data_IF_112758087740
#
_entry.id   IF_112758087740
#
_cell.length_a   1.000
_cell.length_b   1.000
_cell.length_c   1.000
_cell.angle_alpha   90.00
_cell.angle_beta   90.00
_cell.angle_gamma   90.00
#
_symmetry.space_group_name_H-M   'P 1'
#
loop_
_entity.id
_entity.type
_entity.pdbx_description
1 polymer ?
#
# COMPACT_ATOMS: atom_id res chain seq x y z
N UNK A 1 -3.92 7.17 0.88
CA UNK A 1 -3.90 7.39 2.55
C UNK A 1 -4.35 6.72 3.40
N UNK A 2 -4.25 5.81 3.95
CA UNK A 2 -4.54 5.02 5.33
C UNK A 2 -4.35 5.71 6.42
N UNK A 3 -4.97 5.67 7.11
CA UNK A 3 -5.55 6.03 8.88
C UNK A 3 -5.28 4.80 9.89
N UNK A 4 -4.02 4.71 10.02
CA UNK A 4 -3.86 3.30 11.07
C UNK A 4 -4.40 3.66 12.54
N UNK A 5 -5.14 2.38 13.31
CA UNK A 5 -5.21 2.04 14.54
C UNK A 5 -4.03 3.62 15.58
N UNK A 6 -4.45 3.40 16.34
CA UNK A 6 -3.82 4.51 17.09
C UNK A 6 -2.56 3.68 17.78
N UNK A 7 -1.00 4.47 17.57
CA UNK A 7 0.04 3.74 17.88
C UNK A 7 0.57 2.99 17.41
N UNK A 8 -0.25 2.08 15.93
CA UNK A 8 0.22 1.13 15.31
C UNK A 8 1.05 1.13 14.03
N UNK A 9 1.64 2.44 13.59
CA UNK A 9 1.84 2.32 12.46
C UNK A 9 3.35 1.80 11.98
N UNK A 10 3.90 2.11 13.53
CA UNK A 10 5.82 1.45 13.50
C UNK A 10 5.82 -0.25 13.20
N UNK A 11 4.54 -0.64 13.87
CA UNK A 11 3.74 -2.45 13.42
C UNK A 11 3.15 -2.58 11.79
N UNK A 12 2.41 -1.58 11.27
CA UNK A 12 1.77 -2.02 10.33
C UNK A 12 3.50 -2.19 9.34
N UNK A 13 4.36 -1.00 9.15
CA UNK A 13 5.28 -0.97 8.51
C UNK A 13 6.36 -2.54 8.90
N UNK A 14 6.44 -2.45 10.07
CA UNK A 14 7.54 -3.67 10.58
C UNK A 14 6.32 -5.02 9.28
N UNK A 15 5.70 -5.16 9.84
CA UNK A 15 4.89 -6.26 9.37
C UNK A 15 4.77 -6.28 7.56
N UNK A 16 4.61 -5.45 7.30
CA UNK A 16 4.55 -5.25 5.66
C UNK A 16 5.83 -5.59 5.28
N UNK A 17 6.80 -4.64 5.74
CA UNK A 17 8.26 -5.05 5.47
C UNK A 17 8.90 -7.20 5.54
N UNK A 18 8.24 -7.16 6.75
CA UNK A 18 8.45 -8.53 6.92
C UNK A 18 7.99 -9.86 5.91
N UNK A 19 6.57 -9.31 5.45
CA UNK A 19 5.84 -10.35 4.76
C UNK A 19 6.40 -9.98 3.11
N UNK A 20 7.40 -9.28 2.76
CA UNK A 20 7.62 -9.08 1.60
C UNK A 20 7.07 -9.02 0.27
N UNK A 21 5.62 -8.66 0.58
CA UNK A 21 4.77 -8.37 -0.30
C UNK A 21 4.85 -7.06 -1.01
N UNK A 22 5.45 -5.96 -0.71
CA UNK A 22 6.07 -5.08 -1.63
C UNK A 22 7.08 -5.31 -2.92
N UNK A 23 8.24 -6.27 -2.06
CA UNK A 23 8.56 -6.35 -3.58
C UNK A 23 8.28 -7.27 -4.41
N UNK A 24 7.44 -7.49 -4.44
CA UNK A 24 6.47 -8.79 -5.19
C UNK A 24 5.97 -7.69 -5.94
N UNK A 25 5.05 -6.47 -5.48
CA UNK A 25 4.36 -5.54 -6.23
C UNK A 25 4.89 -4.82 -7.06
N UNK A 26 6.56 -4.35 -6.37
CA UNK A 26 7.37 -3.55 -7.46
C UNK A 26 7.93 -4.38 -8.37
N UNK A 27 7.43 -5.76 -8.32
CA UNK A 27 8.68 -6.95 -9.51
C UNK A 27 6.76 -7.22 -10.79
N UNK A 28 5.85 -6.34 -10.41
CA UNK A 28 4.84 -6.73 -11.19
C UNK A 28 5.10 -6.05 -12.48
N UNK A 29 4.59 -6.83 -13.36
CA UNK A 29 4.53 -5.58 -15.05
C UNK A 29 4.12 -4.50 -15.09
N UNK A 30 4.60 -3.84 -15.27
CA UNK A 30 3.66 -2.70 -15.29
C UNK A 30 3.71 -1.31 -14.24
N UNK A 31 4.49 -1.72 -13.11
CA UNK A 31 4.52 -1.20 -11.86
C UNK A 31 5.75 -0.13 -12.05
N UNK A 32 5.87 0.73 -12.35
CA UNK A 32 6.69 1.95 -12.13
C UNK A 32 6.80 2.25 -10.74
N UNK A 33 6.12 2.60 -9.54
CA UNK A 33 6.40 3.12 -8.14
C UNK A 33 5.50 2.71 -7.59
N UNK A 34 5.86 1.68 -6.13
CA UNK A 34 4.86 1.66 -5.60
C UNK A 34 5.67 2.09 -3.82
N UNK A 35 5.20 2.76 -3.04
CA UNK A 35 5.97 3.61 -2.18
C UNK A 35 5.40 3.83 -0.98
N UNK A 36 5.26 3.46 0.49
CA UNK A 36 5.01 4.40 0.95
C UNK A 36 5.82 5.43 2.13
N UNK A 37 4.53 6.90 2.23
CA UNK A 37 5.34 7.48 3.15
C UNK A 37 4.58 7.87 4.41
N UNK A 38 5.27 8.23 5.24
CA UNK A 38 5.06 8.24 7.00
C UNK A 38 4.53 10.20 6.78
N UNK A 39 3.45 10.31 6.76
CA UNK A 39 2.55 11.68 7.73
C UNK A 39 3.84 12.34 9.05
N UNK A 40 4.67 13.23 8.77
CA UNK A 40 5.10 13.73 9.83
C UNK A 40 4.66 14.57 10.53
N UNK A 41 3.14 14.79 10.24
CA UNK A 41 2.54 15.74 11.25
C UNK A 41 1.48 14.66 12.25
N UNK A 42 1.03 13.66 11.59
CA UNK A 42 0.11 12.58 12.06
C UNK A 42 0.51 11.45 12.11
N UNK A 43 1.44 10.84 13.45
CA UNK A 43 1.54 9.58 13.60
C UNK A 43 0.87 8.43 13.21
N UNK A 44 -0.30 8.36 12.98
CA UNK A 44 -1.18 7.72 12.39
C UNK A 44 -1.87 7.33 10.94
N UNK A 45 -1.23 8.38 10.49
CA UNK A 45 -1.41 8.18 8.71
C UNK A 45 0.17 7.73 8.08
N UNK A 46 -0.37 6.85 6.73
CA UNK A 46 0.58 6.87 5.99
C UNK A 46 0.36 6.94 4.27
N UNK A 47 0.56 7.71 3.71
CA UNK A 47 0.53 7.65 2.12
C UNK A 47 0.68 6.65 1.18
N UNK A 48 0.17 6.15 0.60
CA UNK A 48 0.39 5.18 -0.66
C UNK A 48 0.67 6.29 -1.45
N UNK A 49 1.72 6.27 -2.43
CA UNK A 49 2.03 6.61 -4.25
C UNK A 49 2.11 5.66 -5.02
N UNK A 50 1.47 5.08 -5.88
CA UNK A 50 1.68 4.21 -6.65
C UNK A 50 1.33 4.74 -8.51
N UNK A 51 2.62 4.38 -9.14
CA UNK A 51 2.51 4.59 -10.40
C UNK A 51 2.33 3.61 -11.41
N UNK A 52 1.96 3.36 -12.55
CA UNK A 52 1.51 1.93 -13.41
C UNK A 52 1.89 2.58 -14.66
N UNK A 53 2.13 1.69 -15.37
CA UNK A 53 2.33 2.64 -16.88
C UNK A 53 0.87 2.03 -17.98
N UNK A 54 -0.12 1.73 -16.85
CA UNK A 54 -1.39 1.77 -17.78
C UNK A 54 -2.86 1.03 -17.15
N UNK A 55 -3.52 1.62 -16.94
CA UNK A 55 -4.79 1.47 -16.08
C UNK A 55 -5.03 -0.17 -16.17
N UNK A 56 -4.73 -0.91 -16.96
CA UNK A 56 -4.55 -2.27 -17.33
C UNK A 56 -3.87 -3.07 -16.20
N UNK A 57 -2.72 -3.04 -16.23
CA UNK A 57 -1.63 -3.14 -15.69
C UNK A 57 -1.94 -3.24 -14.09
N UNK A 58 -2.52 -1.93 -13.83
CA UNK A 58 -3.05 -1.67 -12.26
C UNK A 58 -4.12 -2.43 -12.25
N UNK A 59 -5.04 -2.96 -13.24
CA UNK A 59 -6.28 -3.86 -12.69
C UNK A 59 -5.57 -5.41 -12.29
N UNK A 60 -4.76 -5.58 -13.22
CA UNK A 60 -4.08 -7.02 -13.35
C UNK A 60 -3.37 -7.15 -11.84
N UNK A 61 -2.68 -6.06 -11.39
CA UNK A 61 -2.06 -5.96 -10.12
C UNK A 61 -3.62 -6.33 -8.75
N UNK A 62 -4.29 -5.50 -9.22
CA UNK A 62 -5.01 -5.95 -7.94
C UNK A 62 -5.71 -7.29 -7.74
N UNK A 63 -5.67 -8.33 -8.34
CA UNK A 63 -5.80 -9.54 -8.97
C UNK A 63 -4.73 -10.23 -8.57
N UNK A 64 -3.87 -10.23 -8.19
CA UNK A 64 -2.59 -10.90 -7.50
C UNK A 64 -2.85 -11.92 -6.49
N UNK A 65 -2.43 -12.76 -6.43
CA UNK A 65 -2.27 -13.58 -5.40
C UNK A 65 -1.98 -13.25 -3.77
N UNK A 66 -0.46 -12.49 -4.21
CA UNK A 66 0.18 -11.49 -2.53
C UNK A 66 -0.60 -10.43 -2.35
N UNK A 67 -1.82 -9.61 -3.43
CA UNK A 67 -2.55 -8.67 -2.70
C UNK A 67 -3.36 -9.34 -1.29
N UNK A 68 -3.47 -10.65 -1.38
CA UNK A 68 -4.38 -10.99 -0.58
C UNK A 68 -3.42 -11.01 1.47
N UNK A 69 -2.07 -11.24 1.05
CA UNK A 69 -1.35 -10.93 2.32
C UNK A 69 -1.73 -9.75 2.52
N UNK A 70 -1.47 -8.57 1.52
CA UNK A 70 -1.28 -7.11 1.89
C UNK A 70 -2.71 -6.74 2.47
N UNK A 71 -4.10 -7.27 1.68
CA UNK A 71 -5.49 -7.17 2.21
C UNK A 71 -5.59 -7.74 4.13
N UNK A 72 -5.31 -8.81 4.13
CA UNK A 72 -5.32 -9.71 5.60
C UNK A 72 -3.77 -8.64 7.02
N UNK A 73 -3.02 -7.98 6.36
CA UNK A 73 -2.35 -7.09 7.02
C UNK A 73 -2.76 -5.96 7.53
N UNK A 74 -3.57 -4.72 6.13
CA UNK A 74 -4.37 -4.42 6.50
C UNK A 74 -5.68 -4.35 7.03
N UNK A 75 -6.20 -5.29 6.99
CA UNK A 75 -7.64 -5.02 8.03
C UNK A 75 -6.72 -5.52 9.45
N UNK A 76 -5.92 -5.86 9.75
CA UNK A 76 -5.28 -5.48 11.30
C UNK A 76 -5.08 -4.41 11.56
N UNK A 77 -4.51 -3.18 10.41
CA UNK A 77 -3.65 -2.40 11.36
C UNK A 77 -4.31 -0.73 10.71
N UNK A 78 -5.52 -0.78 9.76
CA UNK A 78 -6.21 0.41 8.80
C UNK A 78 -7.81 0.32 9.33
N UNK A 79 -7.69 1.37 10.08
CA UNK A 79 -9.45 2.15 10.41
C UNK A 79 -9.76 2.55 9.43
N UNK A 80 -9.17 3.62 7.88
CA UNK A 80 -9.48 4.08 7.02
C UNK A 80 -9.11 4.50 5.85
N UNK A 81 -9.32 4.37 5.03
CA UNK A 81 -8.66 4.57 3.76
C UNK A 81 -9.55 5.87 2.85
N UNK A 82 -8.65 6.45 2.46
CA UNK A 82 -9.32 7.66 1.42
C UNK A 82 -8.01 7.65 -0.25
N UNK A 83 -8.80 7.37 -1.12
CA UNK A 83 -7.69 7.32 -2.67
C UNK A 83 -7.85 8.69 -3.60
N UNK A 84 -7.23 8.82 -4.03
CA UNK A 84 -7.10 10.08 -5.14
C UNK A 84 -6.50 9.65 -5.93
N UNK A 85 -7.01 9.51 -7.27
CA UNK A 85 -6.32 9.90 -8.73
C UNK A 85 -5.82 10.62 -9.43
N UNK A 86 -4.02 10.76 -9.81
CA UNK A 86 -3.57 11.86 -10.53
C UNK A 86 -3.07 11.50 -11.78
N UNK A 87 -3.96 11.93 -13.05
CA UNK A 87 -3.14 11.51 -14.46
C UNK A 87 -4.69 11.68 -15.22
N UNK A 88 -4.23 10.90 -16.54
CA UNK A 88 -5.64 10.59 -17.23
C UNK A 88 -6.84 9.54 -16.34
#
# INVERSE_FOLDING_TARGET
MYKIFDGKRDEYIKEINESKVLDLIRKEDGCISYNYYLDTNDNNTILLVEEWDSKDKQAIHMKQEHMKTLAQIKDKYVADTAVRTFGE
#
